data_IF_418801376551
#
_entry.id   IF_418801376551
#
_cell.length_a   1.000
_cell.length_b   1.000
_cell.length_c   1.000
_cell.angle_alpha   90.00
_cell.angle_beta   90.00
_cell.angle_gamma   90.00
#
_symmetry.space_group_name_H-M   'P 1'
#
loop_
_entity.id
_entity.type
_entity.pdbx_description
1 polymer ?
#
# COMPACT_ATOMS: atom_id res chain seq x y z
N UNK A 1 4.96 -73.73 29.44
CA UNK A 1 6.38 -73.49 28.46
C UNK A 1 6.53 -72.74 28.69
N UNK A 2 7.88 -72.16 28.85
CA UNK A 2 8.73 -70.94 28.23
C UNK A 2 9.54 -71.43 26.93
N UNK A 3 10.54 -70.77 26.74
CA UNK A 3 11.23 -69.67 27.32
C UNK A 3 11.16 -68.49 25.80
N UNK A 4 11.94 -67.31 25.75
CA UNK A 4 13.37 -67.18 25.87
C UNK A 4 13.50 -65.58 26.15
N UNK A 5 14.87 -64.88 26.94
CA UNK A 5 15.22 -63.77 26.58
C UNK A 5 16.06 -63.90 25.50
N UNK A 6 16.55 -62.53 24.86
CA UNK A 6 17.59 -61.82 23.98
C UNK A 6 18.23 -60.57 24.51
N UNK A 7 19.34 -60.49 24.97
CA UNK A 7 20.00 -58.67 25.67
C UNK A 7 20.93 -59.00 24.24
N UNK A 8 21.15 -57.66 24.14
CA UNK A 8 22.91 -57.26 23.11
C UNK A 8 23.03 -55.96 24.12
N UNK A 9 24.13 -55.57 24.85
CA UNK A 9 25.10 -54.45 25.20
C UNK A 9 25.85 -54.37 23.91
N UNK A 10 26.47 -53.19 23.54
CA UNK A 10 27.76 -52.85 23.19
C UNK A 10 27.96 -51.74 24.01
N UNK A 11 29.60 -51.15 24.11
CA UNK A 11 30.50 -50.90 25.25
C UNK A 11 31.91 -50.37 24.28
N UNK A 12 31.69 -49.41 24.39
CA UNK A 12 33.68 -49.17 24.45
C UNK A 12 33.73 -48.58 22.52
N UNK A 13 34.86 -47.35 21.97
CA UNK A 13 35.60 -46.68 23.13
C UNK A 13 35.86 -45.54 22.12
N UNK A 14 36.57 -44.49 22.34
CA UNK A 14 36.96 -43.58 21.77
C UNK A 14 36.87 -41.88 22.18
N UNK A 15 37.65 -40.76 22.08
CA UNK A 15 37.66 -39.76 22.22
C UNK A 15 38.23 -38.94 21.43
N UNK A 16 37.24 -37.36 21.11
CA UNK A 16 37.83 -36.08 20.80
C UNK A 16 36.28 -35.53 20.48
N UNK A 17 36.39 -34.05 21.33
CA UNK A 17 37.40 -33.25 21.97
C UNK A 17 37.36 -31.99 21.14
N UNK A 18 37.07 -30.87 21.42
CA UNK A 18 37.22 -29.59 21.60
C UNK A 18 35.83 -28.68 22.40
N UNK A 19 36.15 -27.51 22.57
CA UNK A 19 35.40 -25.96 22.68
C UNK A 19 34.03 -26.01 23.41
N UNK A 20 33.37 -25.87 24.24
CA UNK A 20 32.69 -24.96 24.88
C UNK A 20 32.95 -23.36 24.35
N UNK A 21 32.27 -23.04 23.64
CA UNK A 21 32.16 -21.07 23.28
C UNK A 21 31.14 -20.86 23.97
N UNK A 22 31.04 -20.60 25.36
CA UNK A 22 29.66 -19.65 26.10
C UNK A 22 29.88 -18.39 25.49
N UNK A 23 29.43 -17.63 24.94
CA UNK A 23 29.22 -16.36 25.17
C UNK A 23 27.69 -16.07 25.26
N UNK A 24 27.87 -15.46 26.71
CA UNK A 24 27.02 -14.94 26.95
C UNK A 24 27.06 -13.45 26.23
N UNK A 25 25.53 -13.18 25.72
CA UNK A 25 25.19 -11.76 25.17
C UNK A 25 24.66 -11.37 26.42
N UNK A 26 24.95 -10.29 26.77
CA UNK A 26 24.10 -9.47 27.98
C UNK A 26 22.57 -8.58 27.70
N UNK A 27 21.48 -8.75 28.85
CA UNK A 27 20.43 -8.36 27.77
C UNK A 27 20.93 -6.89 28.60
N UNK A 28 21.34 -5.62 27.89
CA UNK A 28 21.42 -4.39 28.93
C UNK A 28 20.78 -3.72 26.80
N UNK A 29 19.97 -2.99 27.08
CA UNK A 29 19.27 -2.00 26.24
C UNK A 29 18.29 -1.22 27.07
N UNK A 30 18.88 -0.20 28.35
CA UNK A 30 18.11 0.27 29.11
C UNK A 30 17.58 1.80 28.49
N UNK A 31 16.88 2.50 28.67
CA UNK A 31 16.54 3.60 28.65
C UNK A 31 16.99 4.76 27.40
N UNK A 32 15.70 5.07 26.49
CA UNK A 32 16.06 6.12 25.42
C UNK A 32 14.59 6.73 25.66
N UNK A 33 14.27 7.95 25.94
CA UNK A 33 13.71 8.45 26.52
C UNK A 33 11.94 8.97 25.19
N UNK A 34 10.80 9.45 25.88
CA UNK A 34 9.72 9.01 24.84
C UNK A 34 10.16 10.63 24.19
N UNK A 35 10.30 11.56 23.78
CA UNK A 35 10.68 12.93 22.89
C UNK A 35 10.83 12.31 21.41
N UNK A 36 11.06 11.54 20.63
CA UNK A 36 11.55 11.02 19.33
C UNK A 36 10.19 10.56 18.51
N UNK A 37 8.89 10.08 18.93
CA UNK A 37 8.55 9.52 17.93
C UNK A 37 7.39 10.80 16.93
N UNK A 38 7.21 11.27 17.10
CA UNK A 38 6.10 12.41 16.43
C UNK A 38 6.74 12.88 14.81
N UNK A 39 7.61 12.70 14.75
CA UNK A 39 8.28 12.82 13.57
C UNK A 39 7.96 11.84 12.01
N UNK A 40 7.14 10.46 12.54
CA UNK A 40 7.23 9.65 11.46
C UNK A 40 5.96 9.62 10.74
N UNK A 41 4.92 10.72 10.90
CA UNK A 41 3.64 10.11 10.02
C UNK A 41 3.55 11.17 8.43
N UNK A 42 4.41 11.85 8.18
CA UNK A 42 4.57 12.71 6.85
C UNK A 42 6.06 11.57 6.52
N UNK A 43 6.56 10.57 6.89
CA UNK A 43 7.28 9.21 5.43
C UNK A 43 6.60 9.01 4.76
N UNK A 44 5.36 8.72 4.56
CA UNK A 44 4.98 8.05 3.49
C UNK A 44 4.67 8.63 1.68
N UNK A 45 5.76 9.10 1.97
CA UNK A 45 7.08 8.70 -0.10
C UNK A 45 7.87 7.84 0.45
N UNK A 46 8.06 6.80 1.37
CA UNK A 46 8.79 6.09 1.61
C UNK A 46 8.26 4.77 0.99
N UNK A 47 6.95 4.13 0.33
CA UNK A 47 6.53 2.95 -0.50
C UNK A 47 6.77 2.95 -1.67
N UNK A 48 7.46 4.70 -2.38
CA UNK A 48 8.18 4.31 -3.63
C UNK A 48 9.36 4.33 -3.72
N UNK A 49 9.87 3.45 -2.77
CA UNK A 49 11.48 3.34 -2.64
C UNK A 49 12.40 2.60 -3.27
N UNK A 50 11.16 1.34 -4.52
CA UNK A 50 11.94 0.34 -5.46
C UNK A 50 12.29 0.90 -6.49
N UNK A 51 12.04 1.91 -6.85
CA UNK A 51 12.49 2.83 -8.57
C UNK A 51 13.21 3.93 -8.02
N UNK A 52 12.85 4.85 -7.03
CA UNK A 52 13.44 6.13 -6.89
C UNK A 52 15.20 6.00 -6.69
N UNK A 53 16.18 7.36 -7.43
CA UNK A 53 17.44 7.33 -6.28
C UNK A 53 17.18 7.29 -5.62
N UNK A 54 18.14 7.43 -4.09
CA UNK A 54 17.75 7.03 -2.53
C UNK A 54 17.15 8.59 -2.50
N UNK A 55 16.35 8.86 -1.97
CA UNK A 55 15.64 10.06 -1.45
C UNK A 55 16.77 10.26 -0.34
N UNK A 56 17.73 11.17 -0.25
CA UNK A 56 18.29 11.69 0.80
C UNK A 56 17.73 11.53 1.86
N UNK A 57 17.91 10.90 2.74
CA UNK A 57 17.25 10.79 4.20
C UNK A 57 17.56 11.96 4.82
N UNK A 58 16.45 12.22 4.71
CA UNK A 58 16.34 14.04 5.53
C UNK A 58 16.96 14.29 6.72
N UNK A 59 18.27 15.17 6.90
CA UNK A 59 19.21 14.99 8.08
C UNK A 59 18.77 15.02 8.98
N UNK A 60 19.10 14.56 10.38
CA UNK A 60 19.07 14.89 11.54
C UNK A 60 18.76 16.76 11.61
N UNK A 61 19.32 17.21 11.06
CA UNK A 61 19.23 18.63 11.17
C UNK A 61 18.48 19.52 10.02
N UNK A 62 18.06 18.74 9.32
CA UNK A 62 17.24 19.33 8.07
C UNK A 62 15.60 18.71 8.77
N UNK A 63 15.17 17.60 9.49
CA UNK A 63 14.36 17.33 10.36
C UNK A 63 14.25 18.33 11.27
N UNK A 64 15.42 18.38 12.18
CA UNK A 64 14.96 19.77 13.34
C UNK A 64 14.89 20.73 12.92
N UNK A 65 15.29 21.52 11.59
CA UNK A 65 15.28 22.69 11.47
C UNK A 65 13.24 23.13 11.10
N UNK A 66 13.03 21.73 10.45
CA UNK A 66 11.28 21.74 10.04
C UNK A 66 10.70 21.61 11.29
N UNK A 67 11.27 21.20 12.48
CA UNK A 67 10.43 20.64 13.43
C UNK A 67 10.63 21.78 14.20
N UNK A 68 11.76 23.00 13.98
CA UNK A 68 11.79 23.98 14.78
C UNK A 68 11.00 25.22 13.93
N UNK A 69 11.06 25.18 12.78
CA UNK A 69 10.22 26.37 11.86
C UNK A 69 8.57 26.03 12.39
N UNK A 70 8.03 24.83 12.03
CA UNK A 70 6.55 24.33 12.46
C UNK A 70 5.99 24.56 13.92
N UNK A 71 7.18 24.51 14.64
CA UNK A 71 7.20 25.24 16.17
C UNK A 71 7.17 26.70 16.52
N UNK A 72 7.82 27.35 15.36
CA UNK A 72 7.67 29.02 15.17
C UNK A 72 6.00 29.98 14.59
N UNK A 73 5.26 28.76 13.83
CA UNK A 73 4.12 29.25 13.30
C UNK A 73 3.17 29.42 14.27
N UNK A 74 2.79 30.78 14.36
CA UNK A 74 1.70 31.55 15.50
C UNK A 74 0.40 30.37 15.18
N UNK A 75 0.06 30.08 14.53
CA UNK A 75 -0.90 29.00 14.26
C UNK A 75 -0.59 27.32 14.89
N UNK A 76 0.46 27.16 15.54
CA UNK A 76 0.93 25.69 16.43
C UNK A 76 0.28 25.17 16.86
N UNK A 77 -0.02 26.42 18.17
CA UNK A 77 -0.69 25.70 19.34
C UNK A 77 -2.43 25.46 19.07
N UNK A 78 -2.77 26.16 18.31
CA UNK A 78 -4.14 26.47 17.45
C UNK A 78 -4.61 25.29 16.83
N UNK A 79 -3.50 25.11 15.75
CA UNK A 79 -3.41 23.80 14.84
C UNK A 79 -3.74 22.73 15.62
N UNK A 80 -2.17 22.55 16.77
CA UNK A 80 -2.41 21.23 17.71
C UNK A 80 -4.09 21.12 18.58
N UNK A 81 -4.83 21.98 19.22
CA UNK A 81 -5.69 22.09 20.05
C UNK A 81 -7.09 21.98 19.01
N UNK A 82 -7.20 22.02 17.87
CA UNK A 82 -8.08 21.64 17.11
C UNK A 82 -7.80 20.20 16.52
N UNK A 83 -6.97 20.03 16.03
CA UNK A 83 -6.62 18.73 16.35
C UNK A 83 -6.95 17.77 17.35
N UNK A 84 -6.98 17.85 18.12
CA UNK A 84 -7.11 16.97 19.48
C UNK A 84 -8.59 17.32 19.55
N UNK A 85 -9.57 18.27 19.20
CA UNK A 85 -10.84 18.57 19.22
C UNK A 85 -10.84 17.74 17.96
N UNK A 86 -10.74 17.33 16.88
CA UNK A 86 -11.26 16.30 15.74
C UNK A 86 -10.82 15.09 16.31
N UNK A 87 -9.77 14.63 16.83
CA UNK A 87 -9.66 13.53 16.97
C UNK A 87 -10.88 12.74 18.24
N UNK A 88 -10.99 13.89 18.90
CA UNK A 88 -11.78 13.58 20.05
C UNK A 88 -13.32 13.16 19.53
N UNK A 89 -13.81 13.95 18.46
CA UNK A 89 -14.85 13.73 17.84
C UNK A 89 -15.01 12.72 17.05
N UNK A 90 -13.89 12.10 15.95
CA UNK A 90 -14.13 11.39 15.40
C UNK A 90 -13.85 9.95 16.10
N UNK A 91 -12.77 9.82 17.13
CA UNK A 91 -13.37 8.45 18.50
C UNK A 91 -14.39 8.54 18.37
N UNK A 92 -15.71 9.25 19.22
CA UNK A 92 -16.53 9.81 19.37
C UNK A 92 -17.69 8.56 18.51
N UNK A 93 -17.62 9.08 16.96
CA UNK A 93 -17.91 9.01 15.96
C UNK A 93 -17.97 7.53 15.61
N UNK A 94 -16.49 7.39 15.25
CA UNK A 94 -16.19 5.64 15.47
C UNK A 94 -16.47 4.64 16.21
N UNK A 95 -16.56 4.97 17.81
CA UNK A 95 -17.36 4.35 18.71
C UNK A 95 -18.80 4.59 18.68
N UNK A 96 -19.65 5.42 17.69
CA UNK A 96 -20.93 5.37 18.08
C UNK A 96 -21.50 4.24 16.40
N UNK A 97 -20.08 4.60 15.60
CA UNK A 97 -20.94 3.64 14.34
C UNK A 97 -20.16 2.37 14.40
N UNK A 98 -19.36 1.96 15.19
CA UNK A 98 -19.17 0.70 15.79
C UNK A 98 -20.48 0.10 16.73
N UNK A 99 -20.70 0.32 17.61
CA UNK A 99 -22.23 0.31 18.21
C UNK A 99 -23.36 -0.37 17.52
N UNK A 100 -23.28 0.38 16.43
CA UNK A 100 -24.45 -0.08 15.56
C UNK A 100 -24.35 -1.47 14.27
N UNK A 101 -23.44 -2.19 15.08
CA UNK A 101 -23.01 -3.63 14.66
C UNK A 101 -22.31 -3.86 13.42
N UNK A 102 -22.40 -2.82 12.44
CA UNK A 102 -21.97 -3.31 10.98
C UNK A 102 -21.18 -3.51 10.93
N UNK A 103 -21.08 -4.71 9.80
CA UNK A 103 -19.68 -5.02 9.79
C UNK A 103 -18.30 -4.42 8.91
N UNK A 104 -18.57 -3.34 8.07
CA UNK A 104 -17.79 -2.36 7.39
C UNK A 104 -17.35 -1.31 8.27
N UNK A 105 -18.51 -1.06 9.18
CA UNK A 105 -18.15 -0.15 10.19
C UNK A 105 -17.67 -0.22 11.33
N UNK A 106 -17.35 -1.57 11.89
CA UNK A 106 -16.42 -2.46 12.62
C UNK A 106 -15.24 -2.14 11.66
N UNK A 107 -15.26 -2.65 10.90
CA UNK A 107 -13.66 -2.53 10.22
C UNK A 107 -13.30 -1.78 9.60
N UNK A 108 -14.04 -0.14 8.90
CA UNK A 108 -13.17 0.81 9.25
C UNK A 108 -12.90 1.57 10.81
N UNK A 109 -13.67 1.38 11.88
CA UNK A 109 -12.90 1.96 12.92
C UNK A 109 -11.75 1.26 13.71
N UNK A 110 -11.41 -0.21 12.98
CA UNK A 110 -10.48 -0.90 13.50
C UNK A 110 -9.36 -0.25 12.54
N UNK A 111 -9.09 -0.09 11.37
CA UNK A 111 -8.42 0.63 10.33
C UNK A 111 -8.00 1.89 11.06
N UNK A 112 -9.08 2.82 11.10
CA UNK A 112 -8.94 4.46 11.58
C UNK A 112 -8.21 4.79 12.98
N UNK A 113 -9.04 3.88 13.70
CA UNK A 113 -8.10 4.38 14.90
C UNK A 113 -6.80 4.58 15.12
N UNK A 114 -6.07 3.93 14.61
CA UNK A 114 -4.23 3.90 14.84
C UNK A 114 -3.95 4.84 14.21
N UNK A 115 -4.53 5.22 13.50
CA UNK A 115 -4.05 7.37 12.57
C UNK A 115 -4.39 8.40 13.49
N UNK A 116 -5.41 8.06 14.40
CA UNK A 116 -5.80 8.80 15.46
C UNK A 116 -5.05 9.27 17.00
N UNK A 117 -5.02 7.74 17.61
CA UNK A 117 -4.32 7.20 18.43
C UNK A 117 -2.73 7.72 18.46
N UNK A 118 -2.38 8.68 18.91
CA UNK A 118 -1.11 9.17 18.53
C UNK A 118 0.76 8.39 19.65
N UNK A 119 -0.39 7.33 20.19
CA UNK A 119 0.49 6.76 21.18
C UNK A 119 1.18 7.41 22.09
N UNK A 120 0.69 8.55 22.52
CA UNK A 120 1.26 9.37 24.08
C UNK A 120 1.13 8.26 25.35
N UNK A 121 1.59 8.68 26.21
CA UNK A 121 1.57 7.93 27.97
C UNK A 121 0.04 8.22 28.33
N UNK A 122 -1.04 8.32 27.52
CA UNK A 122 -1.84 8.00 28.43
C UNK A 122 -3.06 6.65 28.20
N UNK A 123 -3.11 6.11 29.57
CA UNK A 123 -3.59 5.24 30.18
C UNK A 123 -3.23 4.07 29.36
N UNK A 124 -2.49 2.82 29.96
CA UNK A 124 -2.28 1.55 29.42
C UNK A 124 -3.55 0.46 29.40
N UNK A 125 -4.34 0.65 30.50
CA UNK A 125 -6.02 0.25 31.00
C UNK A 125 -6.60 0.97 29.79
N UNK A 126 -6.52 1.63 28.87
CA UNK A 126 -7.42 1.94 28.11
C UNK A 126 -7.19 1.19 26.98
N UNK A 127 -8.00 -0.27 26.56
CA UNK A 127 -7.93 -1.58 26.12
C UNK A 127 -8.06 -0.45 24.39
N UNK A 128 -7.57 -0.74 23.24
CA UNK A 128 -7.53 -0.52 21.84
C UNK A 128 -8.89 -1.41 21.62
N UNK A 129 -9.67 -0.96 21.29
CA UNK A 129 -10.75 -1.98 20.50
C UNK A 129 -10.71 -2.38 19.02
N UNK A 130 -9.81 -2.06 18.52
CA UNK A 130 -9.01 -1.65 17.63
C UNK A 130 -9.03 -3.88 16.92
N UNK A 131 -8.77 -4.79 18.10
CA UNK A 131 -8.72 -5.91 17.94
C UNK A 131 -9.97 -6.88 18.02
N UNK A 132 -10.80 -5.83 18.97
CA UNK A 132 -12.50 -6.68 18.95
C UNK A 132 -13.18 -6.24 17.86
N UNK A 133 -12.98 -4.81 17.48
CA UNK A 133 -14.19 -3.94 15.92
C UNK A 133 -13.37 -5.11 14.98
N UNK A 134 -12.21 -5.61 14.54
CA UNK A 134 -11.42 -6.63 13.77
C UNK A 134 -12.00 -7.90 13.62
N UNK A 135 -11.90 -8.22 14.74
CA UNK A 135 -12.44 -9.81 15.62
C UNK A 135 -14.07 -10.27 15.13
N UNK A 136 -15.08 -9.07 15.77
CA UNK A 136 -16.24 -9.29 15.43
C UNK A 136 -16.99 -9.26 13.75
N UNK A 137 -15.90 -7.92 13.09
CA UNK A 137 -16.22 -8.23 11.45
C UNK A 137 -15.84 -9.52 10.90
N UNK A 138 -14.52 -9.73 11.80
CA UNK A 138 -13.94 -11.31 10.60
C UNK A 138 -15.49 -12.53 11.15
N UNK A 139 -15.24 -12.06 12.76
CA UNK A 139 -16.84 -13.74 12.76
C UNK A 139 -18.19 -13.22 12.47
N UNK A 140 -18.36 -12.35 11.91
CA UNK A 140 -20.08 -11.82 11.50
C UNK A 140 -20.35 -13.12 10.54
N UNK A 141 -21.50 -13.26 10.62
CA UNK A 141 -22.15 -14.33 9.58
C UNK A 141 -23.89 -13.76 8.95
N UNK A 142 -23.41 -13.09 7.59
CA UNK A 142 -22.69 -13.76 6.82
C UNK A 142 -21.69 -13.08 6.81
N UNK A 143 -19.86 -13.86 6.08
CA UNK A 143 -18.66 -12.91 6.43
C UNK A 143 -18.70 -11.99 5.18
N UNK A 144 -18.15 -10.82 5.32
CA UNK A 144 -18.39 -9.70 4.42
C UNK A 144 -17.00 -9.83 3.50
N UNK A 145 -16.78 -9.80 2.27
CA UNK A 145 -15.80 -10.52 1.21
C UNK A 145 -14.72 -8.94 1.61
N UNK A 146 -15.11 -8.00 1.87
CA UNK A 146 -14.04 -6.74 1.98
C UNK A 146 -13.26 -7.25 3.35
N UNK A 147 -13.56 -7.60 4.24
CA UNK A 147 -13.34 -8.22 5.62
C UNK A 147 -12.18 -8.99 5.77
N UNK A 148 -13.18 -10.11 5.28
CA UNK A 148 -12.16 -10.95 4.56
C UNK A 148 -11.06 -10.98 3.52
N UNK A 149 -10.99 -10.04 2.47
CA UNK A 149 -9.96 -9.69 2.08
C UNK A 149 -8.35 -9.30 2.42
N UNK A 150 -9.43 -8.16 3.75
CA UNK A 150 -8.44 -7.58 4.44
C UNK A 150 -7.51 -8.34 5.33
N UNK A 151 -8.13 -9.81 6.05
CA UNK A 151 -8.23 -10.62 6.80
C UNK A 151 -6.55 -11.38 5.81
N UNK A 152 -7.01 -11.95 5.07
CA UNK A 152 -6.06 -12.40 4.01
C UNK A 152 -5.06 -11.46 3.78
N UNK A 153 -5.13 -10.61 3.02
CA UNK A 153 -4.08 -9.84 3.29
C UNK A 153 -3.34 -9.41 3.99
N UNK A 154 -3.55 -9.74 5.37
CA UNK A 154 -2.33 -9.74 6.52
C UNK A 154 -2.22 -9.25 7.95
N UNK A 155 -2.81 -10.40 8.96
CA UNK A 155 -2.71 -10.26 10.40
C UNK A 155 -1.85 -8.57 10.55
N UNK A 156 -2.82 -7.94 11.79
CA UNK A 156 -1.90 -7.23 12.79
C UNK A 156 -1.48 -8.27 14.27
N UNK A 157 -0.37 -7.46 14.73
CA UNK A 157 -0.14 -8.09 16.16
C UNK A 157 -1.19 -7.68 16.99
N UNK A 158 -2.21 -6.54 16.86
CA UNK A 158 -3.14 -6.34 17.97
C UNK A 158 -4.59 -7.53 17.78
N UNK A 159 -4.56 -8.08 16.86
CA UNK A 159 -5.80 -8.16 15.88
C UNK A 159 -6.10 -10.07 16.29
N UNK A 160 -6.52 -10.45 17.80
CA UNK A 160 -7.13 -11.75 18.22
C UNK A 160 -7.50 -12.44 17.30
N UNK A 161 -6.54 -13.76 16.93
CA UNK A 161 -7.48 -14.85 16.47
C UNK A 161 -7.71 -14.38 14.77
N UNK A 162 -7.06 -13.67 14.40
CA UNK A 162 -7.07 -13.59 12.86
C UNK A 162 -6.47 -14.74 12.19
N UNK A 163 -7.34 -14.66 11.50
CA UNK A 163 -7.32 -16.25 10.49
C UNK A 163 -7.03 -15.59 8.87
N UNK A 164 -5.49 -15.58 8.56
CA UNK A 164 -5.27 -15.35 6.92
C UNK A 164 -5.54 -16.31 6.04
N UNK A 165 -6.05 -17.39 6.82
CA UNK A 165 -5.84 -19.05 5.67
C UNK A 165 -7.44 -19.06 5.19
N UNK A 166 -7.44 -19.61 6.66
CA UNK A 166 -9.62 -19.48 6.52
C UNK A 166 -10.04 -18.25 5.66
N UNK A 167 -10.00 -16.71 5.58
CA UNK A 167 -10.08 -15.66 5.09
C UNK A 167 -10.11 -16.32 3.63
N UNK A 168 -8.66 -16.55 3.08
CA UNK A 168 -8.31 -17.04 1.90
C UNK A 168 -9.15 -17.64 1.06
N UNK A 169 -9.42 -18.95 2.20
CA UNK A 169 -10.28 -19.89 1.88
C UNK A 169 -11.35 -19.73 1.57
N UNK A 170 -12.47 -18.90 2.37
CA UNK A 170 -13.30 -18.25 1.89
C UNK A 170 -13.45 -17.24 0.84
N UNK A 171 -12.41 -16.87 0.39
CA UNK A 171 -12.55 -15.94 -0.72
C UNK A 171 -12.63 -16.70 -1.81
N UNK A 172 -11.38 -17.49 -1.96
CA UNK A 172 -11.52 -18.90 -3.12
C UNK A 172 -12.20 -19.19 -2.81
N UNK A 173 -13.32 -19.84 -2.09
CA UNK A 173 -15.09 -20.76 -1.92
C UNK A 173 -15.98 -19.48 -2.72
N UNK A 174 -16.01 -18.15 -2.53
CA UNK A 174 -16.72 -17.11 -2.63
C UNK A 174 -17.27 -16.61 -4.33
N UNK A 175 -15.41 -16.50 -4.45
CA UNK A 175 -15.16 -15.49 -5.65
C UNK A 175 -14.19 -16.37 -6.56
N UNK A 176 -14.23 -17.45 -6.28
CA UNK A 176 -13.34 -18.32 -7.21
C UNK A 176 -12.34 -17.83 -8.97
N UNK A 177 -13.34 -16.82 -9.41
CA UNK A 177 -13.22 -16.35 -10.79
C UNK A 177 -12.67 -15.17 -10.91
N UNK A 178 -12.38 -14.52 -9.45
CA UNK A 178 -11.97 -13.56 -9.09
C UNK A 178 -10.38 -13.43 -9.68
N UNK A 179 -9.57 -12.28 -10.19
CA UNK A 179 -8.14 -11.93 -10.32
C UNK A 179 -7.58 -11.36 -9.00
N UNK A 180 -8.13 -10.46 -8.15
CA UNK A 180 -7.28 -10.04 -6.64
C UNK A 180 -7.82 -10.99 -5.92
N UNK A 181 -8.24 -11.51 -5.83
CA UNK A 181 -8.87 -13.26 -5.09
C UNK A 181 -7.57 -14.03 -5.22
N UNK A 182 -7.25 -14.77 -6.78
CA UNK A 182 -6.30 -15.36 -7.06
C UNK A 182 -4.70 -14.60 -6.74
N UNK A 183 -5.15 -13.44 -6.70
CA UNK A 183 -3.39 -12.53 -6.30
C UNK A 183 -3.03 -12.96 -5.14
N UNK A 184 -3.61 -12.71 -4.46
CA UNK A 184 -3.62 -13.19 -3.33
C UNK A 184 -3.66 -14.42 -2.63
N UNK A 185 -3.81 -15.29 -3.18
CA UNK A 185 -3.33 -16.62 -3.46
C UNK A 185 -2.09 -17.44 -3.88
N UNK A 186 -1.58 -16.64 -4.85
CA UNK A 186 -0.15 -16.73 -5.47
C UNK A 186 0.50 -16.43 -4.30
N UNK A 187 0.64 -15.13 -3.63
CA UNK A 187 1.41 -14.45 -2.48
C UNK A 187 1.55 -15.75 -1.23
N UNK A 188 0.45 -16.16 -1.02
CA UNK A 188 0.16 -17.15 -0.06
C UNK A 188 1.00 -18.71 -0.24
N UNK A 189 0.54 -19.12 -1.38
CA UNK A 189 1.18 -20.16 -1.37
C UNK A 189 3.02 -19.83 -1.74
N UNK A 190 3.56 -18.94 -2.40
CA UNK A 190 5.02 -18.53 -2.31
C UNK A 190 5.55 -18.31 -1.01
N UNK A 191 4.87 -18.26 0.22
CA UNK A 191 4.90 -18.10 1.31
C UNK A 191 5.09 -19.01 2.12
N UNK A 192 4.39 -20.05 1.36
CA UNK A 192 4.23 -21.63 1.93
C UNK A 192 5.41 -22.36 1.16
N UNK A 193 6.25 -21.63 0.06
CA UNK A 193 7.10 -22.24 -0.86
C UNK A 193 6.68 -23.02 -1.60
N UNK A 194 5.44 -22.86 -1.90
CA UNK A 194 4.57 -23.69 -2.58
C UNK A 194 4.51 -22.80 -4.41
N UNK A 195 5.04 -23.50 -5.50
CA UNK A 195 5.24 -22.70 -6.06
C UNK A 195 4.49 -23.69 -7.49
N UNK A 196 3.75 -24.85 -7.00
CA UNK A 196 2.88 -25.03 -8.31
C UNK A 196 1.61 -24.90 -7.70
N UNK A 197 1.30 -24.71 -7.41
CA UNK A 197 -0.26 -23.83 -6.20
C UNK A 197 -0.06 -22.45 -6.84
N UNK A 198 1.73 -21.88 -6.68
CA UNK A 198 1.86 -20.49 -7.24
C UNK A 198 1.46 -20.26 -8.25
N UNK A 199 2.10 -21.11 -9.19
CA UNK A 199 2.15 -21.05 -10.58
C UNK A 199 0.49 -21.24 -11.25
N UNK A 200 -0.36 -21.92 -10.25
CA UNK A 200 -1.83 -22.69 -10.56
C UNK A 200 -2.66 -21.39 -10.61
N UNK A 201 -2.36 -20.64 -9.29
CA UNK A 201 -3.05 -19.06 -9.06
C UNK A 201 -3.01 -17.81 -9.53
N UNK A 202 -1.79 -17.96 -10.28
CA UNK A 202 -1.57 -17.01 -11.14
C UNK A 202 -2.09 -17.65 -13.01
N UNK A 203 -2.17 -18.82 -12.96
CA UNK A 203 -2.87 -19.03 -14.65
C UNK A 203 -4.35 -18.64 -14.12
N UNK A 204 -4.84 -19.48 -13.04
CA UNK A 204 -5.87 -19.21 -12.79
C UNK A 204 -6.58 -17.33 -12.84
N UNK A 205 -5.44 -16.02 -12.22
CA UNK A 205 -5.58 -15.00 -11.98
C UNK A 205 -6.02 -14.68 -13.61
N UNK A 206 -4.80 -15.16 -14.68
CA UNK A 206 -4.41 -14.58 -16.06
C UNK A 206 -5.83 -15.40 -16.88
N UNK A 207 -6.78 -16.36 -16.79
CA UNK A 207 -8.21 -16.90 -16.98
C UNK A 207 -9.38 -15.72 -16.31
N UNK A 208 -9.36 -15.68 -14.77
CA UNK A 208 -10.28 -14.83 -14.37
C UNK A 208 -11.15 -13.48 -15.30
N UNK A 209 -12.36 -13.95 -15.33
CA UNK A 209 -13.33 -12.81 -16.34
C UNK A 209 -13.60 -11.14 -15.24
N UNK A 210 -13.01 -11.47 -14.13
CA UNK A 210 -13.58 -10.19 -13.65
C UNK A 210 -12.34 -9.87 -12.48
N UNK A 211 -12.57 -8.76 -11.71
CA UNK A 211 -11.66 -8.35 -11.13
C UNK A 211 -12.62 -7.36 -9.85
N UNK A 212 -12.30 -7.39 -8.81
CA UNK A 212 -12.96 -6.99 -7.64
C UNK A 212 -11.49 -5.36 -7.46
N UNK A 213 -11.76 -4.44 -6.85
CA UNK A 213 -10.74 -3.77 -6.37
C UNK A 213 -11.14 -2.96 -4.80
N UNK A 214 -10.93 -3.98 -3.92
CA UNK A 214 -10.88 -3.91 -2.52
C UNK A 214 -10.07 -3.17 -2.19
N UNK A 215 -9.24 -2.26 -2.66
CA UNK A 215 -8.54 -1.24 -1.84
C UNK A 215 -9.13 0.09 -2.13
N UNK A 216 -9.63 0.07 -3.40
CA UNK A 216 -11.20 1.37 -3.84
C UNK A 216 -12.18 1.04 -3.00
N UNK A 217 -12.62 -0.38 -2.37
CA UNK A 217 -13.97 -0.01 -1.27
C UNK A 217 -13.48 0.07 -0.12
N UNK A 218 -11.87 -0.49 0.41
CA UNK A 218 -11.74 0.26 1.82
C UNK A 218 -11.70 1.99 1.16
N UNK A 219 -11.57 2.33 0.31
CA UNK A 219 -11.34 3.97 0.41
C UNK A 219 -12.56 4.67 0.32
N UNK A 220 -13.86 4.19 -0.06
CA UNK A 220 -15.27 4.46 -0.22
C UNK A 220 -15.52 4.44 1.15
N UNK A 221 -15.21 3.19 1.99
CA UNK A 221 -15.75 2.98 3.34
C UNK A 221 -15.44 3.85 4.10
N UNK A 222 -13.88 4.80 3.97
CA UNK A 222 -12.76 5.36 4.83
C UNK A 222 -13.67 6.79 4.45
N UNK A 223 -14.31 6.97 3.60
CA UNK A 223 -15.03 8.65 3.41
C UNK A 223 -16.19 8.41 4.25
N UNK A 224 -17.12 7.05 3.91
CA UNK A 224 -18.42 6.78 4.40
C UNK A 224 -18.28 6.74 5.81
N UNK A 225 -17.18 6.33 6.47
CA UNK A 225 -16.88 6.40 8.27
C UNK A 225 -16.69 7.75 8.58
N UNK A 226 -16.20 8.65 7.74
CA UNK A 226 -15.62 9.90 8.19
C UNK A 226 -16.64 10.95 8.26
N UNK A 227 -17.39 10.78 7.25
CA UNK A 227 -18.80 11.54 6.72
C UNK A 227 -19.64 12.06 8.25
N UNK A 228 -20.02 13.15 7.79
CA UNK A 228 -20.87 13.37 9.22
C UNK A 228 -20.33 13.62 10.71
N UNK A 229 -18.98 13.28 11.07
CA UNK A 229 -18.26 13.84 12.07
C UNK A 229 -18.35 15.21 12.96
N UNK A 230 -19.20 15.23 13.86
CA UNK A 230 -19.25 16.40 14.59
C UNK A 230 -18.36 16.86 14.89
N UNK A 231 -16.96 17.63 14.33
CA UNK A 231 -15.67 18.16 14.76
C UNK A 231 -16.41 19.51 14.72
N UNK A 232 -15.45 20.71 15.57
CA UNK A 232 -15.66 22.22 15.04
C UNK A 232 -14.78 22.38 13.63
N UNK A 233 -15.52 23.02 12.93
CA UNK A 233 -14.45 23.79 12.00
C UNK A 233 -13.08 24.16 12.24
N UNK A 234 -12.38 24.52 11.44
CA UNK A 234 -11.03 25.33 11.57
C UNK A 234 -11.17 27.09 11.69
N UNK A 235 -11.01 27.39 12.56
CA UNK A 235 -11.03 28.99 11.47
C UNK A 235 -10.13 29.03 10.78
N UNK A 236 -10.14 30.87 10.21
CA UNK A 236 -9.13 31.16 8.86
C UNK A 236 -7.63 30.87 9.17
N UNK A 237 -7.41 31.12 10.24
CA UNK A 237 -5.71 30.65 11.01
C UNK A 237 -5.17 29.65 10.94
N UNK A 238 -6.28 28.67 11.32
CA UNK A 238 -6.00 27.08 11.33
C UNK A 238 -5.98 26.54 10.21
N UNK A 239 -6.91 26.81 9.42
CA UNK A 239 -7.52 26.44 8.21
C UNK A 239 -6.78 26.95 7.01
N UNK A 240 -5.73 28.57 7.16
CA UNK A 240 -5.01 28.43 6.61
C UNK A 240 -3.17 27.67 7.03
N UNK A 241 -3.31 27.55 7.78
CA UNK A 241 -2.01 26.76 8.40
C UNK A 241 -1.58 25.10 8.25
N UNK A 242 -3.29 24.75 8.20
CA UNK A 242 -3.47 23.28 7.58
C UNK A 242 -3.32 22.96 6.12
N UNK A 243 -4.06 23.87 5.26
CA UNK A 243 -3.44 24.28 3.81
C UNK A 243 -2.47 24.38 3.12
N UNK A 244 -1.50 24.92 4.40
CA UNK A 244 0.11 25.08 4.19
C UNK A 244 0.34 23.49 4.15
N UNK A 245 0.33 23.24 5.60
CA UNK A 245 0.89 21.78 5.77
C UNK A 245 0.93 20.48 5.05
N UNK A 246 -0.60 20.96 4.31
CA UNK A 246 -1.09 19.91 3.75
C UNK A 246 -1.17 20.02 1.85
N UNK A 247 -0.26 21.28 1.96
CA UNK A 247 0.30 21.72 0.36
C UNK A 247 -1.36 21.68 -0.79
N UNK A 248 -1.91 22.03 -0.20
CA UNK A 248 -3.52 22.19 -0.80
C UNK A 248 -3.63 23.57 -1.71
N UNK A 249 -2.84 24.26 -1.74
CA UNK A 249 -3.07 25.81 -2.53
C UNK A 249 -4.14 26.31 -2.02
N UNK A 250 -4.45 26.31 -0.71
CA UNK A 250 -6.04 27.10 -0.50
C UNK A 250 -6.23 26.68 1.31
N UNK A 251 -6.65 27.40 1.78
CA UNK A 251 -7.18 26.73 3.05
C UNK A 251 -7.41 25.58 3.39
N UNK A 252 -7.58 24.54 4.22
CA UNK A 252 -8.46 23.52 4.36
C UNK A 252 -9.71 23.64 4.86
N UNK A 253 -10.28 22.77 4.47
CA UNK A 253 -12.10 22.60 5.13
C UNK A 253 -11.67 21.34 6.31
N UNK A 254 -12.93 20.85 7.13
CA UNK A 254 -12.48 19.99 7.72
C UNK A 254 -13.06 18.31 6.94
N UNK A 255 -13.27 18.45 5.55
CA UNK A 255 -13.39 17.01 4.59
C UNK A 255 -11.78 17.06 4.23
N UNK A 256 -11.28 17.84 3.97
CA UNK A 256 -9.64 17.61 3.38
C UNK A 256 -8.85 17.38 4.92
N UNK A 257 -9.38 17.29 6.40
CA UNK A 257 -8.32 16.52 7.26
C UNK A 257 -9.04 15.11 7.69
N UNK A 258 -10.13 15.27 7.31
CA UNK A 258 -10.56 13.56 7.40
C UNK A 258 -10.04 12.76 5.93
N UNK A 259 -9.96 13.46 4.72
CA UNK A 259 -9.87 13.13 3.72
C UNK A 259 -8.55 12.64 3.61
N UNK A 260 -7.54 13.36 4.20
CA UNK A 260 -6.48 13.25 4.65
C UNK A 260 -5.76 12.13 5.31
N UNK A 261 -6.41 12.20 6.73
CA UNK A 261 -6.78 10.90 7.51
C UNK A 261 -6.67 9.28 6.66
N UNK A 262 -7.88 9.55 5.78
CA UNK A 262 -8.71 8.51 5.27
C UNK A 262 -7.13 7.96 3.88
N UNK A 263 -6.73 8.86 3.02
CA UNK A 263 -5.66 8.64 2.41
C UNK A 263 -4.39 7.47 3.12
N UNK A 264 -4.21 8.41 4.42
CA UNK A 264 -2.74 7.92 5.21
C UNK A 264 -3.06 6.99 5.84
N UNK A 265 -4.34 6.46 6.04
CA UNK A 265 -4.69 4.80 6.40
C UNK A 265 -4.84 4.09 5.67
N UNK A 266 -5.34 4.27 3.93
CA UNK A 266 -5.68 3.79 2.97
C UNK A 266 -3.77 3.57 2.26
N UNK A 267 -3.32 4.90 2.32
CA UNK A 267 -1.81 3.95 1.79
C UNK A 267 -0.95 2.88 2.65
N UNK A 268 -1.40 3.37 3.46
CA UNK A 268 -0.98 2.15 5.06
C UNK A 268 -1.08 0.66 4.83
N UNK A 269 -2.23 0.09 4.11
CA UNK A 269 -2.65 -0.49 3.69
C UNK A 269 -1.75 -2.04 2.67
N UNK A 270 -2.01 -3.04 3.39
CA UNK A 270 -0.82 -4.08 2.68
C UNK A 270 -1.31 -4.35 1.12
N UNK A 271 -0.54 -3.58 0.21
CA UNK A 271 -1.25 -3.77 -1.41
C UNK A 271 -0.67 -5.26 -1.34
N UNK A 272 -1.35 -6.33 -2.69
CA UNK A 272 -1.04 -7.48 -2.76
C UNK A 272 0.48 -7.67 -3.22
N UNK A 273 1.22 -8.55 -3.17
CA UNK A 273 2.42 -8.83 -3.32
C UNK A 273 2.84 -8.95 -5.07
N UNK A 274 2.82 -7.72 -5.56
CA UNK A 274 3.29 -7.28 -6.74
C UNK A 274 4.23 -7.25 -6.64
N UNK A 275 5.52 -7.17 -5.88
CA UNK A 275 6.81 -7.75 -5.72
C UNK A 275 7.46 -9.50 -6.19
N UNK A 276 6.29 -10.30 -5.33
CA UNK A 276 5.99 -11.91 -5.71
C UNK A 276 5.98 -11.96 -7.01
N UNK A 277 4.74 -11.36 -7.41
CA UNK A 277 4.45 -11.66 -9.13
C UNK A 277 5.14 -11.12 -9.71
N UNK A 278 5.79 -9.95 -9.90
CA UNK A 278 6.64 -9.11 -10.26
C UNK A 278 8.21 -10.27 -10.46
N UNK A 279 8.39 -10.83 -9.68
CA UNK A 279 9.86 -11.44 -9.73
C UNK A 279 9.22 -13.43 -10.59
N UNK A 280 7.78 -13.82 -10.47
CA UNK A 280 7.43 -14.63 -11.06
C UNK A 280 6.96 -14.59 -12.49
N UNK A 281 7.14 -13.10 -13.09
CA UNK A 281 6.80 -12.67 -14.75
C UNK A 281 7.99 -12.10 -14.90
N UNK A 282 9.31 -12.02 -14.02
CA UNK A 282 11.05 -11.52 -14.47
C UNK A 282 11.45 -13.14 -14.42
N UNK A 283 11.27 -14.22 -14.75
CA UNK A 283 12.20 -14.91 -15.35
C UNK A 283 12.60 -15.31 -16.64
N UNK A 284 12.63 -14.53 -17.11
CA UNK A 284 12.07 -14.09 -18.87
C UNK A 284 13.26 -14.44 -19.83
N UNK A 285 13.89 -15.49 -20.01
CA UNK A 285 14.41 -15.58 -21.38
C UNK A 285 14.44 -17.44 -21.37
N UNK A 286 13.79 -17.48 -20.27
CA UNK A 286 13.59 -19.48 -19.98
C UNK A 286 12.44 -20.05 -19.82
N UNK A 287 10.79 -19.26 -19.28
CA UNK A 287 10.01 -19.78 -19.21
C UNK A 287 9.29 -20.27 -20.32
N UNK A 288 8.38 -21.36 -19.63
CA UNK A 288 7.63 -21.89 -20.64
C UNK A 288 6.55 -20.74 -20.77
N UNK A 289 5.71 -20.83 -22.21
CA UNK A 289 5.24 -19.76 -23.01
C UNK A 289 3.82 -19.75 -22.71
N UNK A 290 2.80 -20.73 -21.49
CA UNK A 290 1.70 -20.80 -20.99
C UNK A 290 2.01 -19.50 -20.04
N UNK A 291 3.08 -19.67 -19.32
CA UNK A 291 3.23 -19.16 -17.99
C UNK A 291 3.53 -17.47 -18.43
N UNK A 292 4.30 -17.17 -19.47
CA UNK A 292 4.25 -15.81 -19.94
C UNK A 292 3.19 -15.27 -20.62
N UNK A 293 2.28 -16.32 -21.51
CA UNK A 293 1.09 -15.44 -22.12
C UNK A 293 -0.05 -15.11 -20.45
N UNK A 294 0.42 -16.17 -19.35
CA UNK A 294 -0.80 -15.51 -18.07
C UNK A 294 -0.30 -14.45 -17.62
N UNK A 295 1.30 -14.02 -17.51
CA UNK A 295 2.03 -12.93 -17.24
C UNK A 295 1.77 -11.65 -17.36
N UNK A 296 1.67 -11.86 -19.17
CA UNK A 296 0.76 -10.84 -20.49
C UNK A 296 -0.50 -10.03 -19.83
N UNK A 297 -1.64 -11.00 -19.69
CA UNK A 297 -2.99 -11.11 -19.19
C UNK A 297 -2.68 -10.46 -17.65
N UNK A 298 -2.42 -10.88 -17.12
CA UNK A 298 -2.28 -10.29 -15.55
C UNK A 298 -1.69 -8.50 -15.65
N UNK A 299 -0.90 -8.71 -16.32
CA UNK A 299 0.42 -7.29 -16.35
C UNK A 299 -0.61 -6.28 -17.00
N UNK A 300 -1.41 -6.75 -18.68
CA UNK A 300 -2.00 -5.29 -19.22
C UNK A 300 -3.28 -5.11 -17.95
N UNK A 301 -3.66 -6.21 -17.38
CA UNK A 301 -4.86 -5.98 -16.05
C UNK A 301 -4.57 -4.35 -15.21
N UNK A 302 -3.24 -5.44 -14.84
CA UNK A 302 -2.86 -4.17 -13.66
C UNK A 302 -2.71 -2.70 -14.11
N UNK A 303 -1.84 -2.62 -15.34
CA UNK A 303 -1.53 -1.39 -15.84
C UNK A 303 -2.74 -0.56 -16.89
N UNK A 304 -4.06 -1.31 -17.00
CA UNK A 304 -5.36 -0.53 -16.81
C UNK A 304 -5.71 0.26 -15.33
N UNK A 305 -5.43 -0.17 -14.13
CA UNK A 305 -6.12 0.52 -13.05
C UNK A 305 -5.71 1.51 -13.15
N UNK A 306 -6.82 2.20 -11.99
CA UNK A 306 -6.96 3.45 -11.65
C UNK A 306 -5.88 3.57 -10.33
N UNK A 307 -5.27 2.42 -9.36
CA UNK A 307 -4.23 2.65 -8.74
C UNK A 307 -2.80 2.98 -9.25
N UNK A 308 -2.28 4.04 -9.02
CA UNK A 308 -1.41 4.59 -9.93
C UNK A 308 0.39 3.76 -9.74
N UNK A 309 0.35 2.80 -8.53
CA UNK A 309 1.54 1.77 -7.87
C UNK A 309 0.69 0.73 -8.84
N UNK A 310 -0.14 0.55 -9.57
CA UNK A 310 -0.47 -1.28 -9.81
C UNK A 310 -0.29 -1.32 -11.58
N UNK A 311 -0.41 -0.05 -12.09
CA UNK A 311 -0.72 1.15 -13.60
C UNK A 311 0.75 0.95 -13.81
N UNK A 312 1.70 1.72 -13.36
CA UNK A 312 3.30 1.32 -13.19
C UNK A 312 3.57 0.35 -13.47
N UNK A 313 3.26 -0.50 -12.16
CA UNK A 313 4.03 -2.15 -12.26
C UNK A 313 3.96 -2.66 -13.60
N UNK A 314 2.57 -3.01 -13.68
CA UNK A 314 1.82 -3.29 -15.09
C UNK A 314 2.32 -3.02 -16.44
N UNK A 315 2.04 -1.61 -16.61
CA UNK A 315 2.69 -1.38 -17.84
C UNK A 315 3.81 -1.14 -18.12
N UNK A 316 5.10 -1.10 -17.35
CA UNK A 316 6.66 -1.34 -16.79
C UNK A 316 6.74 -2.96 -17.06
N UNK A 317 5.76 -3.63 -16.99
CA UNK A 317 6.27 -4.93 -17.03
C UNK A 317 6.06 -5.80 -18.56
N UNK A 318 4.47 -4.91 -18.67
CA UNK A 318 3.96 -5.42 -19.93
C UNK A 318 5.11 -4.59 -21.33
N UNK A 319 5.98 -4.00 -21.10
CA UNK A 319 6.96 -3.28 -21.62
C UNK A 319 8.36 -4.33 -22.05
N UNK A 320 8.62 -5.11 -20.56
CA UNK A 320 9.39 -6.06 -20.78
C UNK A 320 8.82 -7.28 -21.45
N UNK A 321 7.66 -7.70 -21.27
CA UNK A 321 7.14 -9.01 -21.80
C UNK A 321 7.03 -9.20 -23.26
N UNK A 322 6.76 -7.81 -23.59
CA UNK A 322 6.64 -7.41 -25.13
C UNK A 322 8.00 -7.22 -26.09
N UNK A 323 9.25 -7.02 -24.79
CA UNK A 323 9.93 -7.23 -25.84
C UNK A 323 10.72 -6.05 -26.90
N UNK A 324 11.13 -5.98 -28.21
CA UNK A 324 11.44 -4.94 -28.74
C UNK A 324 10.46 -5.17 -29.85
N UNK A 325 10.66 -4.38 -31.05
CA UNK A 325 10.23 -4.18 -32.08
C UNK A 325 8.67 -3.44 -31.93
N UNK A 326 7.71 -3.63 -33.03
CA UNK A 326 6.78 -2.94 -33.41
C UNK A 326 5.49 -3.56 -31.79
N UNK A 327 4.70 -4.79 -31.97
CA UNK A 327 4.37 -5.55 -30.98
C UNK A 327 4.95 -4.88 -29.24
N UNK A 328 5.87 -4.11 -29.06
CA UNK A 328 6.37 -3.53 -28.31
C UNK A 328 5.17 -1.79 -27.98
N UNK A 329 4.79 -1.36 -28.78
CA UNK A 329 4.84 0.18 -29.12
C UNK A 329 3.62 0.53 -28.30
N UNK A 330 2.44 -0.55 -27.96
CA UNK A 330 1.47 0.19 -27.28
C UNK A 330 1.62 0.00 -25.79
N UNK A 331 2.05 -0.74 -25.37
CA UNK A 331 3.09 -0.58 -24.21
C UNK A 331 4.00 0.45 -23.54
N UNK A 332 4.50 0.70 -24.66
CA UNK A 332 5.82 1.54 -24.46
C UNK A 332 4.73 2.96 -24.63
N UNK A 333 3.68 3.13 -25.29
CA UNK A 333 3.31 4.35 -25.08
C UNK A 333 2.30 4.57 -24.54
N UNK A 334 1.82 3.10 -23.51
CA UNK A 334 0.83 2.95 -21.80
C UNK A 334 1.63 3.16 -21.25
N UNK A 335 2.92 3.23 -20.79
CA UNK A 335 3.77 2.99 -19.72
C UNK A 335 4.15 5.07 -19.96
N UNK A 336 4.39 5.65 -21.06
CA UNK A 336 4.95 6.98 -21.12
C UNK A 336 3.73 7.66 -20.69
N UNK A 337 2.79 7.23 -21.21
CA UNK A 337 1.26 8.72 -20.80
C UNK A 337 1.70 8.40 -19.03
N UNK A 338 1.57 6.92 -18.40
CA UNK A 338 1.23 6.88 -16.62
C UNK A 338 2.54 7.68 -16.30
N UNK A 339 3.80 7.65 -17.09
CA UNK A 339 4.55 8.24 -16.12
C UNK A 339 4.91 10.02 -16.69
N UNK A 340 4.08 9.89 -17.22
CA UNK A 340 3.99 11.70 -17.76
C UNK A 340 3.01 11.80 -16.48
N UNK A 341 1.80 11.14 -16.22
CA UNK A 341 0.65 11.38 -15.37
C UNK A 341 1.24 11.78 -14.01
N UNK A 342 2.38 10.63 -13.25
CA UNK A 342 3.09 10.83 -12.36
C UNK A 342 4.00 12.15 -12.48
N UNK A 343 4.73 11.96 -13.05
CA UNK A 343 5.99 13.26 -13.33
C UNK A 343 4.88 14.82 -13.32
N UNK A 344 3.69 14.81 -13.81
CA UNK A 344 3.00 16.10 -13.92
C UNK A 344 2.48 16.51 -12.30
N UNK A 345 1.95 15.09 -12.10
CA UNK A 345 1.13 15.08 -10.28
C UNK A 345 2.16 15.10 -9.22
N UNK A 346 3.45 14.80 -9.54
CA UNK A 346 4.54 15.11 -8.68
C UNK A 346 5.07 16.47 -8.63
N UNK A 347 4.83 17.48 -9.49
CA UNK A 347 5.02 18.77 -9.77
C UNK A 347 3.98 19.58 -9.10
N UNK A 348 2.77 19.23 -9.48
CA UNK A 348 2.18 20.07 -9.12
C UNK A 348 1.46 19.69 -7.42
N UNK A 349 1.68 18.26 -6.67
CA UNK A 349 1.19 18.18 -5.33
C UNK A 349 3.05 18.90 -4.48
N UNK A 350 3.91 18.63 -5.39
CA UNK A 350 5.11 19.10 -4.42
C UNK A 350 4.67 20.70 -3.62
N UNK A 351 3.26 21.40 -4.31
CA UNK A 351 3.59 23.28 -3.93
C UNK A 351 4.37 23.90 -4.37
N UNK A 352 5.08 23.54 -5.72
CA UNK A 352 6.20 24.02 -5.92
C UNK A 352 5.65 25.67 -6.97
N UNK A 353 4.35 25.43 -7.43
CA UNK A 353 3.77 26.58 -8.34
C UNK A 353 2.21 26.78 -6.91
N UNK A 354 2.11 26.93 -5.59
CA UNK A 354 0.97 27.62 -5.23
C UNK A 354 -0.06 27.29 -5.75
N UNK A 355 -0.40 26.06 -6.35
CA UNK A 355 -1.50 26.08 -7.30
C UNK A 355 -2.52 24.81 -6.00
N UNK A 356 -4.04 25.49 -6.45
CA UNK A 356 -4.73 25.00 -5.53
C UNK A 356 -5.32 23.35 -6.23
N UNK A 357 -5.37 22.77 -5.88
CA UNK A 357 -6.09 21.12 -5.50
C UNK A 357 -7.65 21.19 -5.58
N UNK A 358 -8.48 20.55 -6.54
CA UNK A 358 -9.92 20.43 -6.21
C UNK A 358 -10.65 20.08 -4.93
N UNK A 359 -11.10 20.28 -4.18
CA UNK A 359 -12.11 20.53 -2.90
C UNK A 359 -12.62 18.81 -2.72
N UNK A 360 -12.99 18.40 -3.47
CA UNK A 360 -13.17 16.81 -4.07
C UNK A 360 -11.72 16.13 -4.16
N UNK A 361 -10.49 16.81 -4.46
CA UNK A 361 -9.66 15.68 -4.99
C UNK A 361 -9.13 14.47 -4.13
N UNK A 362 -9.48 14.88 -2.36
CA UNK A 362 -8.80 13.21 -1.64
C UNK A 362 -10.16 12.53 -1.82
N UNK A 363 -11.11 12.78 -1.89
CA UNK A 363 -12.29 12.19 -2.06
C UNK A 363 -12.50 11.25 -3.35
N UNK A 364 -12.48 11.98 -4.73
CA UNK A 364 -11.98 11.11 -5.74
C UNK A 364 -10.94 9.86 -5.69
N UNK A 365 -10.05 10.51 -4.73
CA UNK A 365 -8.46 9.41 -5.01
C UNK A 365 -8.87 8.22 -4.55
N UNK A 366 -9.88 8.17 -2.96
CA UNK A 366 -10.46 7.29 -2.56
C UNK A 366 -11.33 6.18 -3.46
N UNK A 367 -12.44 7.19 -4.00
CA UNK A 367 -13.59 6.81 -4.39
C UNK A 367 -13.15 6.18 -5.77
N UNK A 368 -12.52 6.46 -6.61
CA UNK A 368 -12.26 6.63 -8.31
C UNK A 368 -10.96 5.95 -8.61
N UNK A 369 -9.72 6.48 -7.34
CA UNK A 369 -9.03 5.82 -7.57
C UNK A 369 -7.65 7.00 -7.69
N UNK A 370 -6.13 6.81 -7.70
CA UNK A 370 -5.35 7.90 -7.50
C UNK A 370 -5.57 8.46 -9.21
N UNK A 371 -5.18 7.44 -10.48
CA UNK A 371 -5.19 8.13 -11.56
C UNK A 371 -6.37 9.03 -12.09
N UNK A 372 -7.66 8.66 -12.22
CA UNK A 372 -8.71 9.67 -11.81
C UNK A 372 -8.71 11.11 -11.51
N UNK A 373 -8.52 10.68 -9.74
CA UNK A 373 -7.87 12.00 -9.36
C UNK A 373 -6.92 12.61 -9.39
N UNK A 374 -5.71 12.50 -9.88
CA UNK A 374 -5.11 13.10 -10.68
C UNK A 374 -4.71 13.90 -12.11
N UNK A 375 -5.56 12.86 -12.90
CA UNK A 375 -6.20 14.06 -14.21
C UNK A 375 -7.40 14.97 -13.96
N UNK A 376 -7.91 15.05 -12.80
CA UNK A 376 -9.26 15.98 -12.66
C UNK A 376 -8.00 17.17 -12.20
N UNK A 377 -6.95 16.70 -11.34
CA UNK A 377 -6.21 17.96 -10.62
C UNK A 377 -5.43 18.50 -11.73
N UNK A 378 -4.54 17.74 -12.38
CA UNK A 378 -4.34 18.16 -13.36
C UNK A 378 -5.14 19.07 -14.73
N UNK A 379 -6.21 18.17 -14.90
CA UNK A 379 -7.45 19.51 -15.88
C UNK A 379 -7.40 20.76 -15.56
N UNK A 380 -7.86 20.69 -14.45
CA UNK A 380 -8.08 21.73 -12.83
C UNK A 380 -7.37 22.77 -13.04
N UNK A 381 -6.00 22.52 -13.36
CA UNK A 381 -5.35 23.27 -13.20
C UNK A 381 -4.17 23.68 -14.45
N UNK A 382 -5.30 23.44 -15.86
CA UNK A 382 -4.59 23.82 -16.91
C UNK A 382 -3.35 22.88 -17.65
N UNK A 383 -3.45 21.84 -17.00
CA UNK A 383 -1.96 20.78 -17.26
C UNK A 383 -2.43 19.55 -18.20
N UNK A 384 -1.95 19.59 -18.92
CA UNK A 384 -2.19 18.33 -20.42
C UNK A 384 -2.38 17.27 -19.88
N UNK A 385 -3.11 16.05 -19.35
CA UNK A 385 -3.09 14.61 -19.31
C UNK A 385 -2.36 14.13 -20.12
N UNK A 386 -2.10 14.05 -21.37
CA UNK A 386 -1.36 13.34 -22.60
C UNK A 386 0.33 13.73 -22.47
N UNK A 387 1.21 13.09 -22.67
CA UNK A 387 3.12 13.93 -22.76
C UNK A 387 2.65 14.06 -24.45
N UNK A 388 3.53 15.56 -24.74
CA UNK A 388 3.71 15.87 -25.97
C UNK A 388 4.37 14.97 -26.48
N UNK A 389 4.44 15.09 -27.94
CA UNK A 389 5.44 14.02 -29.30
C UNK A 389 6.90 14.37 -28.27
N UNK A 390 7.34 13.24 -28.48
CA UNK A 390 8.91 13.02 -28.30
C UNK A 390 9.54 13.46 -27.03
N UNK A 391 8.07 13.14 -25.92
CA UNK A 391 8.45 13.42 -24.47
C UNK A 391 8.85 11.77 -23.91
N UNK A 392 9.77 12.25 -22.86
CA UNK A 392 10.43 10.68 -22.30
C UNK A 392 10.21 11.17 -20.85
N UNK A 393 10.29 10.17 -19.84
CA UNK A 393 10.62 10.20 -18.28
C UNK A 393 11.53 10.98 -17.78
N UNK A 394 11.49 11.62 -16.82
CA UNK A 394 12.63 12.04 -16.04
C UNK A 394 13.34 11.11 -15.78
N UNK A 395 12.91 9.78 -14.92
CA UNK A 395 13.05 9.37 -14.37
C UNK A 395 14.60 7.67 -15.66
N UNK A 396 15.34 7.70 -15.58
CA UNK A 396 16.37 6.73 -16.45
C UNK A 396 15.81 5.54 -16.49
N UNK A 397 15.17 5.11 -15.46
CA UNK A 397 14.68 3.50 -15.49
C UNK A 397 13.53 3.98 -16.29
N UNK A 398 12.70 4.24 -16.84
CA UNK A 398 11.61 4.88 -16.86
C UNK A 398 11.63 5.24 -18.53
N UNK A 399 13.04 6.09 -18.75
CA UNK A 399 13.04 6.46 -19.99
C UNK A 399 13.33 5.25 -20.75
N UNK A 400 14.51 4.15 -20.52
CA UNK A 400 15.12 3.71 -21.06
C UNK A 400 13.89 2.24 -21.99
N UNK A 401 12.96 2.23 -21.17
CA UNK A 401 11.95 1.04 -21.16
C UNK A 401 10.46 1.98 -22.06
N UNK A 402 10.53 3.25 -22.23
CA UNK A 402 10.31 3.71 -23.05
C UNK A 402 10.96 4.43 -24.84
N UNK A 403 11.92 4.53 -23.99
CA UNK A 403 13.20 4.59 -25.37
C UNK A 403 13.46 3.67 -25.98
N UNK A 404 13.27 2.63 -26.22
CA UNK A 404 13.64 1.09 -26.45
C UNK A 404 13.26 1.25 -27.91
N UNK A 405 13.71 1.85 -28.88
CA UNK A 405 13.18 1.94 -30.25
C UNK A 405 12.40 0.16 -30.46
N UNK A 406 11.32 0.52 -31.55
CA UNK A 406 11.42 -0.60 -32.64
C UNK A 406 12.92 -1.09 -33.14
N UNK A 407 13.42 -2.44 -33.63
CA UNK A 407 14.40 -2.98 -34.22
C UNK A 407 14.20 -2.35 -35.35
N UNK A 408 14.51 -1.29 -36.18
CA UNK A 408 14.64 -1.27 -37.68
C UNK A 408 14.59 -2.54 -38.16
N UNK A 409 13.82 -3.27 -39.32
CA UNK A 409 14.37 -4.05 -39.94
C UNK A 409 15.25 -4.12 -40.53
N UNK A 410 16.41 -5.03 -40.40
CA UNK A 410 18.15 -4.99 -40.77
C UNK A 410 18.00 -5.05 -42.40
N UNK A 411 18.50 -4.18 -43.18
CA UNK A 411 18.35 -3.73 -44.47
C UNK A 411 18.92 -5.20 -45.08
N UNK A 412 17.59 -6.02 -46.21
CA UNK A 412 18.36 -7.41 -46.42
C UNK A 412 19.65 -7.48 -47.19
N UNK A 413 20.72 -8.14 -47.16
CA UNK A 413 21.68 -7.99 -47.37
C UNK A 413 21.60 -8.92 -48.84
N UNK A 414 20.71 -8.34 -49.96
CA UNK A 414 21.13 -8.90 -50.68
C UNK A 414 22.37 -9.19 -51.64
N UNK A 415 22.11 -10.68 -52.14
CA UNK A 415 23.60 -11.33 -52.58
C UNK A 415 23.12 -11.92 -53.49
#
# INVERSE_FOLDING_TARGET
MPPRCVRRCYVAAGPCGRHRGKRSMGTDFAARGPAGRIALFFGIAGLWLAVAPPVSAQSPVDRAAAKSAAATDPAHDAVLAWRAAYTRALEAHLRERATDGDTRELLAAALLWPAIDDGGDGDPAGARPTGEWFHTAATARPRDPLVAWREAAGCRPDWAGCDAEGALAYLLESAPDDMTVQLLAVDAAQRRGDAAAATAHLHAAAQAPHRSMPLLDLGRLFVASTAGVQAPPPDAQVAAALGRQYQLGRPATLADHAGILAVGVWVAQPLPAYGVLSRMCEAEAAAPSAQRDDCVRVMERLADSPVLIEALIGAARSVRLAGQGEAAVPARERLRRIAWLQEQAQRLLSGAAGTPLPPDYLQRFLEQGELPALQMALQANGIAIAPPSGWLPGDPRLRDLVSRNPVAPSPATGG
#
